data_IF_649007979553
#
_entry.id   IF_649007979553
#
_cell.length_a   1.000
_cell.length_b   1.000
_cell.length_c   1.000
_cell.angle_alpha   90.00
_cell.angle_beta   90.00
_cell.angle_gamma   90.00
#
_symmetry.space_group_name_H-M   'P 1'
#
loop_
_entity.id
_entity.type
_entity.pdbx_description
1 polymer ?
#
# COMPACT_ATOMS: atom_id res chain seq x y z
N UNK A 1 6.12 -56.08 52.15
CA UNK A 1 6.98 -56.25 50.68
C UNK A 1 6.77 -54.79 50.24
N UNK A 2 7.30 -53.67 49.95
CA UNK A 2 6.83 -51.91 49.96
C UNK A 2 6.40 -51.49 48.52
N UNK A 3 5.06 -50.85 48.17
CA UNK A 3 4.63 -50.24 47.23
C UNK A 3 5.79 -49.27 46.51
N UNK A 4 5.44 -49.35 45.52
CA UNK A 4 6.00 -48.76 44.25
C UNK A 4 5.22 -47.56 43.52
N UNK A 5 4.34 -46.67 43.66
CA UNK A 5 3.66 -46.05 42.70
C UNK A 5 5.20 -45.04 41.71
N UNK A 6 4.44 -45.28 40.55
CA UNK A 6 5.14 -44.02 39.88
C UNK A 6 4.13 -43.31 39.09
N UNK A 7 4.42 -42.26 39.59
CA UNK A 7 4.01 -40.83 39.23
C UNK A 7 4.47 -40.50 37.30
N UNK A 8 3.52 -40.55 36.21
CA UNK A 8 4.50 -40.29 35.50
C UNK A 8 4.11 -38.62 35.44
N UNK A 9 4.91 -37.99 35.69
CA UNK A 9 4.67 -36.64 35.38
C UNK A 9 4.90 -35.92 33.88
N UNK A 10 3.54 -35.84 33.60
CA UNK A 10 3.47 -35.09 32.32
C UNK A 10 3.66 -33.35 32.18
N UNK A 11 4.76 -33.40 31.78
CA UNK A 11 5.56 -31.27 31.63
C UNK A 11 4.48 -31.08 30.25
N UNK A 12 3.22 -30.31 30.65
CA UNK A 12 2.86 -29.51 29.71
C UNK A 12 2.90 -28.18 29.82
N UNK A 13 4.05 -27.74 29.09
CA UNK A 13 4.76 -26.55 28.67
C UNK A 13 3.40 -26.15 27.77
N UNK A 14 2.69 -25.38 28.32
CA UNK A 14 1.96 -23.89 27.90
C UNK A 14 2.16 -23.09 27.70
N UNK A 15 2.79 -22.89 26.44
CA UNK A 15 3.36 -21.24 25.61
C UNK A 15 2.47 -20.88 25.88
N UNK A 16 1.98 -19.68 26.65
CA UNK A 16 1.70 -18.54 26.58
C UNK A 16 2.42 -17.23 25.61
N UNK A 17 1.98 -17.33 23.84
CA UNK A 17 2.39 -15.98 23.64
C UNK A 17 1.33 -15.51 23.94
N UNK A 18 2.21 -14.61 25.22
CA UNK A 18 1.18 -12.56 24.94
C UNK A 18 1.02 -12.36 23.70
N UNK A 19 0.09 -12.24 23.45
CA UNK A 19 -0.29 -10.92 22.23
C UNK A 19 -0.35 -9.81 22.85
N UNK A 20 1.05 -9.29 23.13
CA UNK A 20 0.61 -7.46 23.57
C UNK A 20 0.55 -7.12 22.65
N UNK A 21 -1.00 -6.68 22.60
CA UNK A 21 -1.60 -5.78 22.01
C UNK A 21 -0.78 -4.02 22.18
N UNK A 22 -0.08 -3.61 20.47
CA UNK A 22 0.66 -2.77 20.93
C UNK A 22 -0.22 -1.50 21.11
N UNK A 23 -0.34 -1.09 22.06
CA UNK A 23 -1.38 0.03 22.51
C UNK A 23 -1.00 1.50 22.23
N UNK A 24 -0.71 1.66 21.18
CA UNK A 24 -0.42 3.10 20.08
C UNK A 24 -1.73 3.16 19.18
N UNK A 25 -2.55 4.38 19.81
CA UNK A 25 -4.03 4.73 19.77
C UNK A 25 -3.84 5.43 18.05
N UNK A 26 -2.75 6.07 17.81
CA UNK A 26 -2.33 7.02 16.59
C UNK A 26 -1.97 5.93 15.96
N UNK A 27 -1.37 4.97 15.55
CA UNK A 27 -0.90 4.30 14.06
C UNK A 27 -1.62 3.51 13.44
N UNK A 28 -1.58 3.91 12.32
CA UNK A 28 -2.24 3.75 10.82
C UNK A 28 -1.84 3.56 9.58
N UNK A 29 -2.13 1.80 9.12
CA UNK A 29 -1.81 1.32 8.41
C UNK A 29 -1.69 1.41 6.98
N UNK A 30 -0.39 2.53 6.70
CA UNK A 30 -0.30 2.35 5.02
C UNK A 30 -0.39 0.80 4.47
N UNK A 31 -1.23 0.96 3.74
CA UNK A 31 -2.01 -0.96 2.98
C UNK A 31 -1.02 -1.04 1.47
N UNK A 32 -0.43 -1.65 1.15
CA UNK A 32 -0.58 -2.53 -0.37
C UNK A 32 0.16 -0.92 -1.09
N UNK A 33 1.21 0.05 -0.65
CA UNK A 33 2.32 0.43 -1.59
C UNK A 33 3.08 -0.67 -2.16
N UNK A 34 2.59 -0.86 -3.31
CA UNK A 34 3.45 -1.17 -4.76
C UNK A 34 3.89 0.06 -5.61
N UNK A 35 5.49 -0.88 -6.28
CA UNK A 35 6.05 0.35 -6.64
C UNK A 35 6.09 -0.80 -8.24
N UNK A 36 5.92 -0.03 -9.29
CA UNK A 36 6.15 -0.69 -10.98
C UNK A 36 7.63 0.15 -11.30
N UNK A 37 8.14 -0.56 -11.97
CA UNK A 37 9.42 0.28 -12.76
C UNK A 37 9.16 0.39 -14.07
N UNK A 38 9.07 1.32 -15.19
CA UNK A 38 9.22 0.75 -16.48
C UNK A 38 10.09 1.70 -17.25
N UNK A 39 11.41 1.18 -17.23
CA UNK A 39 12.60 2.09 -18.01
C UNK A 39 11.98 1.84 -19.20
N UNK A 40 13.19 2.40 -20.04
CA UNK A 40 12.71 2.68 -21.93
C UNK A 40 13.52 1.27 -22.22
N UNK A 41 14.67 0.91 -21.60
CA UNK A 41 15.41 -0.57 -21.86
C UNK A 41 15.86 -1.05 -20.31
N UNK A 42 16.30 -2.39 -20.45
CA UNK A 42 16.45 -3.34 -19.38
C UNK A 42 17.99 -2.30 -18.72
N UNK A 43 17.77 -2.13 -17.01
CA UNK A 43 19.07 -1.29 -16.74
C UNK A 43 18.56 -1.40 -15.25
N UNK A 44 19.81 -1.29 -14.34
CA UNK A 44 19.89 -1.22 -12.68
C UNK A 44 18.99 0.06 -12.48
N UNK A 45 18.37 -0.49 -10.72
CA UNK A 45 17.40 0.51 -10.54
C UNK A 45 17.77 0.12 -8.88
N UNK A 46 18.32 1.28 -8.20
CA UNK A 46 17.81 1.39 -6.57
C UNK A 46 16.82 2.26 -6.15
N UNK A 47 16.24 1.64 -5.13
CA UNK A 47 15.24 2.51 -4.89
C UNK A 47 14.95 2.24 -3.17
N UNK A 48 14.80 3.14 -2.67
CA UNK A 48 14.81 3.90 -1.22
C UNK A 48 14.08 4.41 -0.50
N UNK A 49 12.99 4.12 0.07
CA UNK A 49 11.76 5.02 1.20
C UNK A 49 12.83 5.66 2.18
N UNK A 50 12.28 6.65 1.80
CA UNK A 50 12.53 8.22 3.19
C UNK A 50 10.94 8.06 4.16
N UNK A 51 11.24 7.00 4.49
CA UNK A 51 9.77 6.82 5.49
C UNK A 51 9.49 7.45 6.89
N UNK A 52 8.96 8.45 7.40
CA UNK A 52 8.61 8.81 8.54
C UNK A 52 7.74 7.78 9.22
N UNK A 53 8.53 6.27 9.68
CA UNK A 53 7.18 4.98 9.96
C UNK A 53 8.27 4.42 10.49
N UNK A 54 6.98 2.99 10.35
CA UNK A 54 7.37 1.50 10.78
C UNK A 54 7.34 1.02 9.73
N UNK A 55 8.31 0.58 8.45
CA UNK A 55 8.02 -0.79 7.50
C UNK A 55 7.23 -1.77 8.27
N UNK A 56 6.45 -2.52 8.14
CA UNK A 56 5.96 -3.58 8.34
C UNK A 56 6.26 -5.27 8.13
N UNK A 57 5.65 -4.67 6.46
CA UNK A 57 5.99 -5.94 5.61
C UNK A 57 6.49 -5.35 3.91
N UNK A 58 7.34 -5.95 3.50
CA UNK A 58 8.51 -5.57 2.40
C UNK A 58 8.32 -6.86 1.62
N UNK A 59 8.18 -6.39 0.11
CA UNK A 59 8.60 -7.87 -0.69
C UNK A 59 8.93 -7.12 -2.02
N UNK A 60 10.70 -7.18 -2.04
CA UNK A 60 11.18 -8.38 -1.85
C UNK A 60 11.76 -7.69 -0.21
N UNK A 61 12.34 -8.53 0.21
CA UNK A 61 12.92 -8.00 1.65
C UNK A 61 14.04 -6.94 1.36
N UNK A 62 13.77 -5.42 2.48
CA UNK A 62 13.79 -4.49 1.41
C UNK A 62 15.22 -4.24 2.82
N UNK A 63 15.82 -4.63 3.16
CA UNK A 63 17.13 -4.27 3.89
C UNK A 63 17.88 -2.55 4.20
N UNK A 64 18.79 -2.08 3.23
CA UNK A 64 18.83 -1.16 2.94
C UNK A 64 18.28 -0.46 1.66
N UNK A 65 17.04 -0.62 1.19
CA UNK A 65 16.65 -0.55 -0.07
C UNK A 65 17.04 -1.83 -1.10
N UNK A 66 15.71 -1.18 -2.41
CA UNK A 66 15.65 -2.28 -3.35
C UNK A 66 17.24 -1.98 -4.46
N UNK A 67 17.75 -3.02 -5.05
CA UNK A 67 18.49 -2.92 -5.81
C UNK A 67 17.55 -3.75 -7.12
N UNK A 68 17.89 -3.54 -8.15
CA UNK A 68 17.05 -4.83 -9.06
C UNK A 68 17.56 -4.20 -10.26
N UNK A 69 17.37 -5.60 -11.64
CA UNK A 69 17.56 -5.09 -12.37
C UNK A 69 15.60 -5.01 -13.10
N UNK A 70 15.68 -4.11 -13.72
CA UNK A 70 14.37 -3.74 -14.04
C UNK A 70 13.97 -4.00 -16.08
N UNK A 71 13.31 -4.23 -16.54
CA UNK A 71 12.82 -4.16 -17.83
C UNK A 71 11.40 -3.49 -18.31
N UNK A 72 11.25 -2.61 -19.51
CA UNK A 72 10.13 -2.36 -20.03
C UNK A 72 8.77 -2.79 -19.75
N UNK A 73 8.87 -4.16 -19.34
CA UNK A 73 7.28 -5.16 -19.37
C UNK A 73 7.05 -4.82 -18.11
N UNK A 74 7.60 -4.00 -17.21
CA UNK A 74 7.66 -3.85 -15.53
C UNK A 74 8.28 -5.39 -14.44
N UNK A 75 9.02 -6.11 -15.39
CA UNK A 75 9.86 -7.03 -14.49
C UNK A 75 11.05 -6.67 -13.86
N UNK A 76 11.15 -7.25 -12.86
CA UNK A 76 12.10 -7.13 -12.07
C UNK A 76 12.98 -8.10 -11.36
N UNK A 77 13.92 -8.08 -11.47
CA UNK A 77 14.82 -9.53 -10.81
C UNK A 77 15.77 -8.78 -9.85
N UNK A 78 15.50 -9.21 -8.35
CA UNK A 78 15.92 -8.62 -7.19
C UNK A 78 17.53 -9.23 -6.84
N UNK A 79 18.37 -8.13 -6.87
CA UNK A 79 19.57 -8.70 -6.36
C UNK A 79 20.30 -9.29 -5.62
N UNK A 80 19.60 -8.71 -4.53
CA UNK A 80 19.57 -9.40 -2.41
C UNK A 80 19.51 -11.15 -3.10
N UNK A 81 18.17 -11.63 -4.15
CA UNK A 81 18.24 -13.14 -3.58
C UNK A 81 18.03 -13.58 -5.12
N UNK A 82 18.68 -13.07 -6.06
CA UNK A 82 18.28 -13.18 -7.46
C UNK A 82 17.03 -13.88 -8.05
N UNK A 83 15.90 -13.37 -7.40
CA UNK A 83 14.13 -13.90 -7.80
C UNK A 83 13.63 -12.78 -8.73
N UNK A 84 12.68 -13.32 -9.19
CA UNK A 84 11.95 -12.53 -10.31
C UNK A 84 10.31 -11.76 -9.40
N UNK A 85 10.37 -10.54 -9.49
CA UNK A 85 9.14 -9.86 -9.18
C UNK A 85 8.47 -8.79 -10.25
N UNK A 86 7.16 -9.00 -10.20
CA UNK A 86 6.05 -8.22 -10.56
C UNK A 86 6.44 -6.70 -10.29
N UNK A 87 6.92 -6.40 -8.84
CA UNK A 87 6.62 -5.39 -8.37
C UNK A 87 7.65 -5.17 -7.21
N UNK A 88 7.59 -3.85 -6.52
CA UNK A 88 8.33 -3.89 -5.01
C UNK A 88 7.03 -3.51 -4.07
N UNK A 89 7.39 -4.38 -2.86
CA UNK A 89 6.03 -4.23 -2.50
C UNK A 89 6.73 -3.73 -0.71
N UNK A 90 5.89 -2.66 -0.10
CA UNK A 90 5.80 -2.25 1.07
C UNK A 90 4.42 -2.17 1.83
N UNK A 91 4.51 -2.48 3.42
CA UNK A 91 3.03 -1.63 4.21
C UNK A 91 3.79 -1.02 5.26
N UNK A 92 3.61 -0.36 6.14
CA UNK A 92 3.91 0.52 7.10
C UNK A 92 3.02 1.31 7.75
N UNK A 93 3.65 1.44 9.03
CA UNK A 93 2.72 2.18 10.21
C UNK A 93 3.31 3.77 10.41
N UNK A 94 2.30 4.50 10.10
CA UNK A 94 2.48 5.90 10.31
C UNK A 94 1.30 6.98 11.15
N UNK A 95 1.74 8.02 11.23
CA UNK A 95 0.45 8.59 12.13
C UNK A 95 0.18 9.85 11.50
N UNK A 96 0.43 9.91 9.57
CA UNK A 96 0.09 10.67 8.99
C UNK A 96 -1.28 11.20 9.14
N UNK A 97 -1.80 12.36 9.06
CA UNK A 97 -3.00 12.93 8.77
C UNK A 97 -3.79 13.17 7.13
N UNK A 98 -4.48 12.99 7.53
CA UNK A 98 -5.06 12.88 6.16
C UNK A 98 -6.26 14.00 5.78
N UNK A 99 -6.10 14.76 4.62
CA UNK A 99 -7.16 15.91 4.51
C UNK A 99 -8.47 15.26 4.33
N UNK A 100 -9.77 14.79 5.22
CA UNK A 100 -10.70 13.84 4.58
C UNK A 100 -11.99 15.26 4.00
N UNK A 101 -11.60 16.58 4.26
CA UNK A 101 -12.47 17.79 4.13
C UNK A 101 -13.10 17.60 2.46
N UNK A 102 -12.39 17.20 1.58
CA UNK A 102 -12.65 17.10 0.42
C UNK A 102 -12.42 15.48 -0.34
N UNK A 103 -12.93 15.25 -1.61
CA UNK A 103 -13.60 13.78 -1.72
C UNK A 103 -14.46 13.62 -2.61
N UNK A 104 -14.78 12.50 -2.63
CA UNK A 104 -16.03 11.61 -3.74
C UNK A 104 -16.96 11.08 -2.55
N UNK A 105 -17.70 11.14 -2.25
CA UNK A 105 -18.95 10.44 -1.56
C UNK A 105 -19.67 9.61 -2.85
N UNK A 106 -19.29 8.16 -2.33
CA UNK A 106 -19.49 7.24 -3.52
C UNK A 106 -20.48 6.26 -2.89
N UNK A 107 -21.10 5.91 -3.81
CA UNK A 107 -22.52 4.49 -3.26
C UNK A 107 -21.39 3.23 -3.55
N UNK A 108 -21.51 2.38 -2.42
CA UNK A 108 -20.61 1.22 -2.45
C UNK A 108 -20.91 0.15 -3.54
N UNK A 109 -21.76 -0.41 -3.83
CA UNK A 109 -22.20 -0.80 -5.23
C UNK A 109 -21.67 0.48 -6.32
N UNK A 110 -21.48 1.78 -6.11
CA UNK A 110 -20.67 2.53 -7.36
C UNK A 110 -19.56 2.23 -7.29
N UNK A 111 -18.88 1.84 -6.47
CA UNK A 111 -17.47 2.18 -6.48
C UNK A 111 -16.79 1.23 -7.39
N UNK A 112 -16.86 0.09 -7.91
CA UNK A 112 -16.00 -0.45 -8.71
C UNK A 112 -15.96 0.39 -10.08
N UNK A 113 -16.77 1.13 -10.48
CA UNK A 113 -17.08 2.30 -11.73
C UNK A 113 -16.52 3.61 -11.47
N UNK A 114 -16.75 4.22 -10.38
CA UNK A 114 -15.74 5.11 -9.58
C UNK A 114 -14.13 4.89 -9.85
N UNK A 115 -13.52 4.02 -9.05
CA UNK A 115 -12.03 3.53 -8.82
C UNK A 115 -11.35 3.37 -10.36
N UNK A 116 -12.47 2.44 -11.64
CA UNK A 116 -12.14 2.31 -13.01
C UNK A 116 -11.96 3.88 -13.48
N UNK A 117 -12.79 4.99 -13.76
CA UNK A 117 -12.89 6.21 -14.42
C UNK A 117 -12.14 6.32 -13.78
N UNK A 118 -11.89 6.74 -11.86
CA UNK A 118 -10.69 7.57 -11.40
C UNK A 118 -9.16 7.17 -11.98
N UNK A 119 -9.04 5.75 -11.71
CA UNK A 119 -7.32 5.13 -11.89
C UNK A 119 -7.19 5.50 -13.17
N UNK A 120 -7.90 5.08 -14.01
CA UNK A 120 -7.42 5.90 -15.69
C UNK A 120 -7.25 6.83 -15.67
N UNK A 121 -8.44 7.91 -15.43
CA UNK A 121 -8.17 9.40 -15.41
C UNK A 121 -6.48 9.80 -14.91
N UNK A 122 -6.51 9.46 -13.92
CA UNK A 122 -4.97 9.71 -12.98
C UNK A 122 -3.62 9.04 -13.16
N UNK A 123 -4.08 8.61 -14.47
CA UNK A 123 -2.74 7.49 -15.59
C UNK A 123 -2.44 5.87 -15.17
N UNK A 124 -3.46 5.42 -14.27
CA UNK A 124 -3.00 4.03 -14.35
C UNK A 124 -3.56 3.31 -15.33
N UNK A 125 -2.47 2.39 -15.92
CA UNK A 125 -2.66 1.72 -16.78
C UNK A 125 -3.71 0.37 -16.41
N UNK A 126 -4.45 -0.39 -16.99
CA UNK A 126 -5.72 -1.29 -16.79
C UNK A 126 -4.73 -2.82 -15.89
N UNK A 127 -3.66 -2.86 -16.40
CA UNK A 127 -3.42 -3.95 -15.22
C UNK A 127 -2.93 -3.50 -13.79
N UNK A 128 -2.44 -2.01 -13.84
CA UNK A 128 -2.32 -1.66 -12.24
C UNK A 128 -3.35 -1.40 -11.62
N UNK A 129 -4.97 -0.68 -12.26
CA UNK A 129 -5.69 -0.35 -11.54
C UNK A 129 -6.56 -1.67 -11.62
N UNK A 130 -6.60 -2.73 -12.17
CA UNK A 130 -7.47 -3.78 -12.08
C UNK A 130 -6.52 -4.33 -10.20
N UNK A 131 -5.22 -4.36 -10.35
CA UNK A 131 -4.74 -4.99 -9.18
C UNK A 131 -5.09 -3.93 -8.04
N UNK A 132 -5.27 -2.80 -8.32
CA UNK A 132 -5.81 -1.96 -7.33
C UNK A 132 -7.09 -2.30 -6.64
N UNK A 133 -8.23 -2.47 -7.95
CA UNK A 133 -9.56 -2.54 -7.80
C UNK A 133 -9.46 -3.94 -6.96
N UNK A 134 -9.02 -5.05 -7.60
CA UNK A 134 -8.92 -6.16 -7.12
C UNK A 134 -8.37 -6.35 -5.48
N UNK A 135 -7.93 -5.53 -4.80
CA UNK A 135 -7.18 -5.38 -3.44
C UNK A 135 -8.81 -4.46 -2.26
N UNK A 136 -8.41 -3.50 -2.97
CA UNK A 136 -9.43 -2.17 -2.24
C UNK A 136 -11.02 -2.55 -2.50
N UNK A 137 -11.50 -2.94 -3.95
CA UNK A 137 -13.38 -3.07 -3.65
C UNK A 137 -13.84 -3.59 -2.62
N UNK A 138 -13.04 -5.13 -2.32
CA UNK A 138 -13.70 -5.87 -1.44
C UNK A 138 -14.50 -5.08 0.19
N UNK A 139 -13.90 -4.41 0.34
CA UNK A 139 -13.52 -3.34 1.17
C UNK A 139 -14.42 -2.53 1.26
N UNK A 140 -15.03 -2.32 0.17
CA UNK A 140 -15.59 -0.81 0.18
C UNK A 140 -17.35 -0.98 -0.82
N UNK A 141 -17.37 -2.20 -1.59
CA UNK A 141 -18.62 -2.54 -2.80
C UNK A 141 -19.67 -2.82 -1.27
N UNK A 142 -19.59 -2.90 -0.16
CA UNK A 142 -20.18 -3.75 0.49
C UNK A 142 -21.24 -2.65 1.65
N UNK A 143 -20.31 -1.11 1.95
CA UNK A 143 -20.31 -0.11 2.22
C UNK A 143 -21.53 0.51 2.13
N UNK A 144 -22.40 1.36 2.66
CA UNK A 144 -23.79 2.38 1.67
C UNK A 144 -23.17 3.16 1.43
N UNK A 145 -21.77 3.94 1.32
CA UNK A 145 -21.35 4.72 1.10
C UNK A 145 -19.75 4.53 1.38
N UNK A 146 -18.74 5.48 0.64
CA UNK A 146 -17.62 5.97 0.97
C UNK A 146 -17.52 7.13 0.47
N UNK A 147 -16.60 7.88 1.23
CA UNK A 147 -16.08 8.88 1.03
C UNK A 147 -14.42 8.55 0.82
N UNK A 148 -14.03 8.88 -0.57
CA UNK A 148 -12.68 8.57 -0.98
C UNK A 148 -12.13 10.19 -1.29
N UNK A 149 -10.79 9.92 -1.30
CA UNK A 149 -10.01 10.91 -1.65
C UNK A 149 -8.34 10.48 -1.99
N UNK A 150 -8.05 11.08 -2.51
CA UNK A 150 -6.52 10.72 -3.26
C UNK A 150 -5.19 11.65 -2.50
N UNK A 151 -4.33 11.14 -1.93
CA UNK A 151 -3.11 12.10 -0.95
C UNK A 151 -2.41 12.14 -1.58
N UNK A 152 -1.90 12.55 -2.16
CA UNK A 152 -0.54 13.33 -2.44
C UNK A 152 0.12 13.54 -1.85
N UNK A 153 0.79 15.30 -1.37
CA UNK A 153 0.67 15.95 -0.64
C UNK A 153 1.22 15.06 0.66
N UNK A 154 0.51 15.05 1.54
CA UNK A 154 0.79 14.31 2.53
C UNK A 154 1.15 12.49 2.44
N UNK A 155 1.19 12.18 1.82
CA UNK A 155 1.84 10.44 1.38
C UNK A 155 3.44 11.01 0.97
N UNK A 156 3.59 11.85 0.06
CA UNK A 156 4.90 11.60 -0.74
C UNK A 156 5.54 12.45 1.13
N UNK A 157 5.48 13.45 1.61
CA UNK A 157 6.05 14.38 2.61
C UNK A 157 6.59 12.97 3.97
N UNK A 158 5.36 11.83 3.75
CA UNK A 158 5.98 10.84 4.82
C UNK A 158 6.28 9.81 4.34
N UNK A 159 6.31 9.17 2.99
CA UNK A 159 6.73 8.45 2.25
C UNK A 159 7.52 8.63 1.08
N UNK A 160 8.70 9.47 1.28
CA UNK A 160 9.77 9.77 0.02
C UNK A 160 9.92 8.49 -0.58
N UNK A 161 10.51 8.66 -2.15
CA UNK A 161 10.91 7.53 -3.03
C UNK A 161 11.76 8.46 -3.41
N UNK A 162 13.27 7.65 -3.04
CA UNK A 162 14.83 7.97 -3.93
C UNK A 162 14.71 6.75 -4.22
N UNK A 163 14.83 7.23 -6.26
CA UNK A 163 15.31 6.32 -7.18
C UNK A 163 16.30 6.94 -8.01
N UNK A 164 17.07 5.89 -8.02
CA UNK A 164 18.37 5.96 -9.32
C UNK A 164 18.83 4.99 -10.39
N UNK A 165 18.34 5.09 -11.60
CA UNK A 165 18.73 7.04 -12.00
C UNK A 165 17.32 7.48 -11.86
N UNK A 166 17.73 8.61 -11.89
CA UNK A 166 16.44 9.59 -11.40
C UNK A 166 15.30 9.30 -13.20
N UNK A 167 13.90 8.41 -12.42
CA UNK A 167 13.14 8.69 -13.38
C UNK A 167 12.62 10.00 -14.25
N UNK A 168 12.23 9.76 -15.26
CA UNK A 168 11.58 10.68 -15.87
C UNK A 168 10.42 11.36 -15.72
N UNK A 169 9.68 10.10 -15.46
CA UNK A 169 7.98 10.39 -14.82
C UNK A 169 7.34 9.34 -12.96
N UNK A 170 7.15 9.77 -12.40
CA UNK A 170 6.34 9.30 -11.17
C UNK A 170 5.45 9.66 -10.94
N UNK A 171 4.15 8.51 -11.42
CA UNK A 171 3.13 8.08 -10.72
C UNK A 171 3.05 7.95 -9.39
N UNK A 172 2.01 8.60 -8.25
CA UNK A 172 1.78 7.93 -7.31
C UNK A 172 0.53 8.06 -6.68
N UNK A 173 -0.43 7.70 -6.74
CA UNK A 173 -1.94 7.30 -6.07
C UNK A 173 -2.08 6.67 -4.76
N UNK A 174 -2.00 7.27 -4.04
CA UNK A 174 -2.35 6.95 -2.97
C UNK A 174 -4.22 6.96 -2.23
N UNK A 175 -4.65 6.76 -2.00
CA UNK A 175 -6.18 6.40 -1.83
C UNK A 175 -6.56 6.72 -0.44
N UNK A 176 -7.37 7.55 0.49
CA UNK A 176 -7.54 7.06 1.60
C UNK A 176 -9.15 6.86 1.39
N UNK A 177 -10.14 6.17 2.07
CA UNK A 177 -11.09 6.27 2.40
C UNK A 177 -11.80 6.19 3.33
N UNK A 178 -13.07 6.41 3.90
CA UNK A 178 -13.73 6.41 5.13
C UNK A 178 -14.81 5.92 4.67
N UNK A 179 -15.80 4.52 5.07
CA UNK A 179 -16.92 3.83 5.15
C UNK A 179 -17.88 4.83 5.62
N UNK A 180 -19.42 4.95 4.92
CA UNK A 180 -20.21 6.00 5.61
C UNK A 180 -21.82 5.01 5.73
N UNK A 181 -22.11 5.57 6.64
CA UNK A 181 -23.72 4.96 6.75
C UNK A 181 -24.46 5.92 6.00
N UNK A 182 -24.58 7.37 5.55
CA UNK A 182 -25.35 7.95 5.10
C UNK A 182 -24.64 8.74 4.47
N UNK A 183 -24.82 9.68 3.56
CA UNK A 183 -24.05 10.26 2.54
C UNK A 183 -23.12 11.74 3.16
N UNK A 184 -22.57 12.15 3.05
CA UNK A 184 -22.12 13.73 3.45
C UNK A 184 -22.24 14.70 2.63
N UNK A 185 -22.11 16.09 2.55
CA UNK A 185 -21.36 16.77 1.76
C UNK A 185 -20.10 16.92 1.71
N UNK A 186 -19.11 16.81 0.46
CA UNK A 186 -18.14 16.79 0.22
C UNK A 186 -18.03 17.78 -0.89
N UNK A 187 -16.78 18.68 -0.97
CA UNK A 187 -16.49 19.15 -2.46
C UNK A 187 -15.46 17.93 -3.08
N UNK A 188 -15.84 18.32 -4.24
CA UNK A 188 -14.89 17.14 -5.24
C UNK A 188 -13.35 17.15 -5.28
N UNK A 189 -12.41 16.91 -4.90
CA UNK A 189 -11.16 16.75 -4.96
C UNK A 189 -10.92 17.25 -6.60
N UNK A 190 -9.92 18.23 -6.83
CA UNK A 190 -8.95 18.48 -8.07
C UNK A 190 -8.25 17.42 -8.29
N UNK A 191 -8.26 16.62 -9.44
CA UNK A 191 -7.52 16.02 -9.94
C UNK A 191 -6.78 16.19 -11.18
N UNK A 192 -5.45 16.10 -11.42
CA UNK A 192 -4.65 15.98 -12.59
C UNK A 192 -4.12 14.50 -13.28
N UNK A 193 -4.69 14.78 -14.42
CA UNK A 193 -3.74 13.19 -15.41
C UNK A 193 -2.52 13.25 -15.73
N UNK A 194 -1.99 12.25 -15.55
CA UNK A 194 -0.37 12.03 -15.42
C UNK A 194 -0.27 11.60 -17.09
N UNK A 195 1.07 12.39 -17.23
CA UNK A 195 2.01 11.80 -18.89
C UNK A 195 3.04 11.03 -18.29
N UNK A 196 2.83 9.89 -18.72
CA UNK A 196 4.20 8.89 -19.03
C UNK A 196 4.94 9.17 -19.67
N UNK A 197 6.37 9.51 -19.66
CA UNK A 197 7.81 10.20 -20.24
C UNK A 197 8.86 9.04 -19.89
N UNK A 198 9.53 8.36 -20.80
CA UNK A 198 11.07 8.29 -20.38
C UNK A 198 10.60 7.13 -19.39
N UNK A 199 11.75 6.81 -18.52
CA UNK A 199 11.47 5.73 -17.77
C UNK A 199 10.65 6.39 -16.73
N UNK A 200 9.57 5.62 -16.46
CA UNK A 200 7.96 5.84 -15.52
C UNK A 200 8.14 4.41 -14.58
N UNK A 201 8.03 5.05 -13.53
CA UNK A 201 7.40 4.71 -11.74
C UNK A 201 6.64 4.86 -11.68
N UNK A 202 5.53 4.14 -11.56
CA UNK A 202 4.24 3.87 -11.07
C UNK A 202 4.11 3.45 -9.21
N UNK A 203 3.81 3.91 -8.43
CA UNK A 203 3.22 3.59 -6.89
C UNK A 203 1.76 3.29 -6.88
N UNK A 204 1.24 2.79 -6.50
CA UNK A 204 0.16 2.91 -6.07
C UNK A 204 -0.25 2.10 -4.19
N UNK A 205 -0.85 2.84 -3.68
CA UNK A 205 -1.47 2.40 -2.02
C UNK A 205 -2.76 2.83 -2.31
N UNK A 206 -3.04 2.64 -0.09
CA UNK A 206 -4.40 3.40 0.23
C UNK A 206 -3.97 2.43 1.49
N UNK A 207 -5.08 3.17 2.19
CA UNK A 207 -5.97 3.73 3.53
C UNK A 207 -7.27 3.65 3.86
N UNK A 208 -7.89 2.83 4.74
CA UNK A 208 -8.74 3.10 5.69
C UNK A 208 -8.70 3.80 7.03
N UNK A 209 -9.66 4.90 7.40
CA UNK A 209 -9.63 5.79 7.99
C UNK A 209 -11.35 5.46 8.64
N UNK A 210 -11.13 4.65 9.79
CA UNK A 210 -12.75 4.65 10.22
C UNK A 210 -12.76 5.92 10.77
N UNK A 211 -14.31 6.31 10.59
CA UNK A 211 -14.85 7.72 11.61
C UNK A 211 -14.68 7.60 12.87
N UNK A 212 -14.60 8.77 13.80
CA UNK A 212 -14.68 8.21 15.22
C UNK A 212 -16.25 8.70 15.39
#
# INVERSE_FOLDING_TARGET
MKMRWRVAVVIVCVAALSYCADNRPDLTLAEKPVIYLYPEQAQEVSVRLDYDGRLTDTIPAYGDGWKVTAWPDGRLVNHSDGKEYPYLFWEGEDRTAYDMTKGFVVLGSGTEAFLREKLEFLGLKEKEYEAFIEYWLPRMEGNPYNLITFQKEAYEETAGLLISPKPDSILRVFMVYTPLEQPVPAEESELAPFERRGFTVVEWGGKEILAE
#
